data_IF_166605577723
#
_entry.id   IF_166605577723
#
_cell.length_a   1.000
_cell.length_b   1.000
_cell.length_c   1.000
_cell.angle_alpha   90.00
_cell.angle_beta   90.00
_cell.angle_gamma   90.00
#
_symmetry.space_group_name_H-M   'P 1'
#
loop_
_entity.id
_entity.type
_entity.pdbx_description
1 polymer ?
#
# COMPACT_ATOMS: atom_id res chain seq x y z
N UNK A 1 9.68 9.96 -3.58
CA UNK A 1 8.50 9.78 -2.41
C UNK A 1 6.73 9.62 -2.79
N UNK A 2 6.09 8.49 -2.50
CA UNK A 2 5.26 8.28 -3.00
C UNK A 2 4.00 9.04 -2.80
N UNK A 3 3.06 9.74 -4.22
CA UNK A 3 2.09 10.64 -3.79
C UNK A 3 1.15 9.44 -4.02
N UNK A 4 0.25 10.06 -2.86
CA UNK A 4 -0.89 9.64 -2.27
C UNK A 4 -2.01 10.77 -2.59
N UNK A 5 -2.33 11.06 -3.82
CA UNK A 5 -3.19 12.58 -3.93
C UNK A 5 -4.88 11.87 -3.86
N UNK A 6 -5.27 12.70 -2.65
CA UNK A 6 -7.40 12.23 -2.40
C UNK A 6 -6.96 11.42 -1.27
N UNK A 7 -5.71 10.75 -0.78
CA UNK A 7 -5.81 9.86 0.48
C UNK A 7 -6.53 10.93 1.89
N UNK A 8 -7.05 10.73 2.73
CA UNK A 8 -7.29 11.12 3.71
C UNK A 8 -8.41 10.29 4.90
N UNK A 9 -8.51 10.30 5.97
CA UNK A 9 -9.19 10.16 6.91
C UNK A 9 -10.58 9.68 6.71
N UNK A 10 -10.98 11.07 6.26
CA UNK A 10 -12.61 10.72 5.38
C UNK A 10 -12.43 9.47 4.29
N UNK A 11 -11.60 9.96 3.28
CA UNK A 11 -11.98 8.83 2.40
C UNK A 11 -11.83 7.49 2.68
N UNK A 12 -10.79 7.01 3.78
CA UNK A 12 -11.05 5.36 4.14
C UNK A 12 -11.83 5.25 4.83
N UNK A 13 -12.49 5.79 5.45
CA UNK A 13 -13.82 5.48 6.46
C UNK A 13 -15.01 5.63 5.44
N UNK A 14 -14.76 5.94 4.05
CA UNK A 14 -16.05 5.77 3.26
C UNK A 14 -15.44 4.53 2.44
N UNK A 15 -14.10 4.12 1.93
CA UNK A 15 -13.49 3.22 0.78
C UNK A 15 -12.31 3.19 0.91
N UNK A 16 -11.89 1.53 0.92
CA UNK A 16 -9.96 1.43 0.41
C UNK A 16 -10.03 2.33 -0.09
N UNK A 17 -8.78 2.53 0.35
CA UNK A 17 -7.79 3.72 -0.86
C UNK A 17 -6.94 2.46 -1.46
N UNK A 18 -6.48 2.83 -2.78
CA UNK A 18 -5.14 1.30 -3.57
C UNK A 18 -4.70 2.15 -4.16
N UNK A 19 -3.36 2.05 -4.39
CA UNK A 19 -2.47 2.81 -5.57
C UNK A 19 -1.16 1.75 -6.10
N UNK A 20 -0.63 2.06 -7.03
CA UNK A 20 0.31 1.49 -7.31
C UNK A 20 1.62 2.62 -7.35
N UNK A 21 2.90 2.23 -7.12
CA UNK A 21 3.78 3.01 -6.94
C UNK A 21 5.19 2.18 -8.03
N UNK A 22 5.48 2.05 -9.17
CA UNK A 22 6.86 1.89 -9.77
C UNK A 22 6.79 -0.15 -9.67
N UNK A 23 6.03 -0.57 -9.62
CA UNK A 23 5.52 -2.17 -9.44
C UNK A 23 5.55 -2.65 -7.54
N UNK A 24 5.43 -1.81 -6.99
CA UNK A 24 4.89 -1.91 -5.66
C UNK A 24 3.31 -1.35 -5.75
N UNK A 25 2.60 -2.46 -5.45
CA UNK A 25 1.03 -2.12 -5.16
C UNK A 25 0.62 -1.75 -3.73
N UNK A 26 -0.11 -1.15 -3.18
CA UNK A 26 -0.52 -0.71 -1.59
C UNK A 26 -1.86 -0.62 -1.71
N UNK A 27 -2.51 -0.99 -0.74
CA UNK A 27 -4.11 -0.99 -0.12
C UNK A 27 -4.14 -0.74 1.72
N UNK A 28 -4.87 0.48 1.40
CA UNK A 28 -5.23 0.94 2.82
C UNK A 28 -6.54 0.56 3.70
N UNK A 29 -7.17 0.00 4.27
CA UNK A 29 -8.47 0.08 4.44
C UNK A 29 -8.41 -0.02 5.94
N UNK A 30 -9.49 0.96 6.31
CA UNK A 30 -10.18 1.21 7.76
C UNK A 30 -11.56 0.52 7.90
N UNK A 31 -11.81 -0.36 8.61
CA UNK A 31 -13.15 -0.62 8.77
C UNK A 31 -13.45 0.36 9.20
N UNK A 32 -15.07 0.89 9.17
CA UNK A 32 -15.91 1.60 10.02
C UNK A 32 -16.34 0.97 11.11
N UNK A 33 -16.17 2.31 12.19
CA UNK A 33 -15.75 1.73 13.97
C UNK A 33 -14.50 0.99 14.20
N UNK A 34 -13.63 1.02 13.47
CA UNK A 34 -11.93 0.71 13.83
C UNK A 34 -11.08 2.11 13.73
N UNK A 35 -10.51 1.97 15.05
CA UNK A 35 -9.45 2.66 15.94
C UNK A 35 -7.99 2.24 15.18
N UNK A 36 -8.29 1.34 14.38
CA UNK A 36 -6.88 0.84 13.19
C UNK A 36 -7.47 0.94 12.14
N UNK A 37 -6.21 1.34 10.85
CA UNK A 37 -5.84 0.93 9.97
C UNK A 37 -5.45 -0.11 9.37
N UNK A 38 -5.41 -0.94 8.27
CA UNK A 38 -4.67 -1.76 7.62
C UNK A 38 -3.72 -1.43 6.48
N UNK A 39 -2.94 -1.91 6.14
CA UNK A 39 -1.96 -1.42 4.97
C UNK A 39 -1.72 -2.59 4.57
N UNK A 40 -2.02 -3.01 3.18
CA UNK A 40 -1.12 -3.78 2.84
C UNK A 40 0.15 -3.69 1.38
N UNK A 41 1.27 -3.79 1.51
CA UNK A 41 2.13 -3.94 0.20
C UNK A 41 2.47 -5.31 -0.36
N UNK A 42 2.27 -5.15 -1.63
CA UNK A 42 2.42 -6.39 -2.72
C UNK A 42 2.72 -5.85 -3.59
N UNK A 43 3.68 -7.05 -4.62
CA UNK A 43 4.30 -6.44 -6.03
C UNK A 43 2.94 -7.04 -7.18
N UNK A 44 3.14 -6.35 -8.53
CA UNK A 44 2.62 -6.84 -9.69
C UNK A 44 3.18 -8.22 -9.59
N UNK A 45 2.72 -8.87 -10.40
CA UNK A 45 1.38 -8.52 -11.32
C UNK A 45 0.11 -9.07 -10.47
N UNK A 46 -0.11 -9.31 -9.29
CA UNK A 46 -1.05 -10.02 -8.70
C UNK A 46 -2.22 -8.45 -7.88
N UNK A 47 -3.67 -8.86 -8.62
CA UNK A 47 -4.21 -8.07 -7.38
C UNK A 47 -4.61 -8.30 -6.32
N UNK A 48 -5.04 -7.41 -5.67
CA UNK A 48 -5.20 -7.91 -4.03
C UNK A 48 -5.37 -9.31 -3.44
N UNK A 49 -6.34 -9.65 -4.50
CA UNK A 49 -7.15 -11.33 -3.66
C UNK A 49 -6.58 -12.36 -4.59
N UNK A 50 -5.69 -12.34 -5.21
CA UNK A 50 -5.00 -12.87 -6.20
C UNK A 50 -3.62 -13.42 -5.16
N UNK A 51 -3.21 -11.99 -4.88
CA UNK A 51 -1.63 -11.92 -4.10
C UNK A 51 -1.46 -13.13 -2.85
N UNK A 52 -0.56 -14.10 -2.94
CA UNK A 52 -0.84 -14.79 -1.88
C UNK A 52 -0.46 -14.20 -0.36
N UNK A 53 -1.11 -14.58 0.76
CA UNK A 53 -0.63 -13.84 1.92
C UNK A 53 0.62 -14.01 2.41
N UNK A 54 1.77 -14.98 1.88
CA UNK A 54 2.96 -14.57 2.35
C UNK A 54 3.70 -13.27 1.38
N UNK A 55 3.21 -13.49 0.29
CA UNK A 55 4.16 -12.11 -0.31
C UNK A 55 3.59 -10.48 -0.19
N UNK A 56 2.05 -11.07 0.59
CA UNK A 56 1.64 -9.33 1.22
C UNK A 56 2.34 -9.28 2.34
N UNK A 57 2.75 -7.79 2.75
CA UNK A 57 3.37 -7.29 4.17
C UNK A 57 1.95 -6.68 4.44
N UNK A 58 1.39 -6.95 5.51
CA UNK A 58 0.47 -6.16 6.49
C UNK A 58 1.05 -5.30 7.47
N UNK A 59 0.76 -4.10 7.61
CA UNK A 59 0.88 -3.27 8.70
C UNK A 59 -0.39 -2.58 8.88
N UNK A 60 -0.17 -2.30 10.42
CA UNK A 60 -1.26 -1.88 11.22
C UNK A 60 -1.33 -0.55 12.01
N UNK A 61 -1.93 0.66 11.78
CA UNK A 61 -1.54 1.92 12.10
C UNK A 61 -3.08 2.46 12.98
N UNK A 62 -2.74 3.19 13.63
CA UNK A 62 -4.03 3.91 14.37
C UNK A 62 -4.34 4.48 13.24
N UNK A 63 -5.54 4.65 13.47
CA UNK A 63 -6.72 5.41 12.23
C UNK A 63 -6.93 7.13 12.90
N UNK A 64 -5.78 7.50 12.83
CA UNK A 64 -5.55 8.80 13.08
C UNK A 64 -5.00 10.19 12.46
N UNK A 65 -4.92 10.77 12.26
CA UNK A 65 -4.16 11.89 11.20
C UNK A 65 -2.86 11.61 11.59
N UNK A 66 -1.94 11.36 12.48
CA UNK A 66 -0.48 10.74 12.71
C UNK A 66 -0.21 9.64 11.98
N UNK A 67 -1.49 8.26 11.83
CA UNK A 67 -1.02 7.09 11.87
C UNK A 67 -1.17 7.55 10.68
N UNK A 68 -2.23 7.69 9.48
CA UNK A 68 -1.77 8.20 8.41
C UNK A 68 -0.45 8.14 7.76
N UNK A 69 -0.05 9.48 8.02
CA UNK A 69 1.27 10.01 8.04
C UNK A 69 2.90 8.73 8.10
N UNK A 70 2.46 7.98 8.87
CA UNK A 70 3.17 6.94 9.59
C UNK A 70 2.85 5.67 8.64
N UNK A 71 1.80 5.70 8.04
CA UNK A 71 1.57 4.39 7.16
C UNK A 71 2.08 5.34 5.65
N UNK A 72 2.02 6.24 5.27
CA UNK A 72 2.19 6.80 4.14
C UNK A 72 3.88 6.51 4.66
N UNK A 73 4.68 6.90 4.87
CA UNK A 73 6.23 7.25 5.60
C UNK A 73 6.87 5.66 5.54
N UNK A 74 6.10 4.74 6.21
CA UNK A 74 6.19 3.00 5.89
C UNK A 74 6.19 2.62 4.44
N UNK A 75 5.01 2.87 3.87
CA UNK A 75 4.70 2.65 1.93
C UNK A 75 5.95 3.38 1.79
N UNK A 76 6.80 4.53 2.07
CA UNK A 76 8.19 5.14 0.97
C UNK A 76 9.38 4.22 1.87
N UNK A 77 9.45 3.93 2.60
CA UNK A 77 10.27 3.21 3.08
C UNK A 77 10.31 1.48 2.98
N UNK A 78 9.15 1.31 2.75
CA UNK A 78 8.85 0.30 2.26
C UNK A 78 9.23 -0.38 0.97
N UNK A 79 9.44 0.82 -0.10
CA UNK A 79 9.31 1.18 -1.69
C UNK A 79 10.90 1.21 -1.38
N UNK A 80 11.78 1.81 -0.62
CA UNK A 80 13.23 1.83 -0.57
C UNK A 80 14.01 1.02 -0.22
N UNK A 81 13.76 0.08 0.78
CA UNK A 81 13.97 -0.96 1.73
C UNK A 81 14.09 -2.49 0.13
N UNK A 82 13.14 -1.97 -0.63
CA UNK A 82 13.17 -3.11 -1.64
C UNK A 82 12.74 -2.38 -2.94
N UNK A 83 13.76 -1.38 -3.46
CA UNK A 83 13.81 -0.39 -4.48
C UNK A 83 14.12 -1.55 -5.50
N UNK A 84 15.56 -2.37 -5.33
CA UNK A 84 15.78 -3.04 -6.86
C UNK A 84 14.08 -4.11 -7.13
N UNK A 85 14.03 -4.88 -5.74
CA UNK A 85 13.04 -5.54 -5.97
C UNK A 85 11.68 -5.77 -6.87
N UNK A 86 10.85 -4.08 -6.45
CA UNK A 86 10.10 -3.15 -7.21
C UNK A 86 10.21 -3.01 -7.90
N UNK A 87 11.26 -2.68 -8.58
CA UNK A 87 11.35 -1.50 -10.18
C UNK A 87 11.70 -3.29 -11.02
N UNK A 88 12.32 -4.24 -10.84
CA UNK A 88 12.47 -5.74 -11.33
C UNK A 88 10.88 -5.88 -11.92
N UNK A 89 9.98 -5.91 -10.72
CA UNK A 89 8.33 -6.68 -10.99
C UNK A 89 7.56 -5.46 -11.36
N UNK A 90 8.13 -4.05 -11.71
CA UNK A 90 7.37 -3.14 -12.51
C UNK A 90 8.16 -3.38 -13.79
N UNK A 91 9.42 -3.77 -13.76
CA UNK A 91 9.49 -3.99 -15.71
C UNK A 91 9.24 -4.93 -16.21
N UNK A 92 8.49 -5.70 -15.88
CA UNK A 92 8.10 -7.25 -15.85
C UNK A 92 6.66 -7.25 -16.80
N UNK A 93 6.61 -5.89 -17.67
CA UNK A 93 5.74 -5.27 -18.09
C UNK A 93 5.97 -5.07 -19.56
N UNK A 94 7.14 -5.78 -20.37
CA UNK A 94 7.49 -5.99 -21.77
C UNK A 94 8.39 -7.06 -21.63
N UNK A 95 7.86 -8.22 -22.27
CA UNK A 95 8.86 -9.36 -23.00
C UNK A 95 7.43 -9.67 -24.28
N UNK A 96 7.26 -9.03 -25.47
CA UNK A 96 6.23 -9.26 -26.29
C UNK A 96 7.26 -9.87 -27.51
#
# INVERSE_FOLDING_TARGET
MLSTPGLSIKYLKKQPYTGSHRGMRFRLYAPKDSATMKVWIYGEPWCFDAAPEGEKTLREFPFTQEGLEEAVQWLNTSYEDKLEYWKERGKSKMRI
#
